data_IF_951320863241
#
_entry.id   IF_951320863241
#
_cell.length_a   1.000
_cell.length_b   1.000
_cell.length_c   1.000
_cell.angle_alpha   90.00
_cell.angle_beta   90.00
_cell.angle_gamma   90.00
#
_symmetry.space_group_name_H-M   'P 1'
#
loop_
_entity.id
_entity.type
_entity.pdbx_description
1 polymer ?
#
# COMPACT_ATOMS: atom_id res chain seq x y z
N UNK A 1 -0.19 -10.59 -5.65
CA UNK A 1 0.81 -9.28 -6.25
C UNK A 1 0.95 -9.68 -7.75
N UNK A 2 0.67 -8.20 -8.40
CA UNK A 2 0.93 -8.21 -9.59
C UNK A 2 2.72 -7.64 -9.80
N UNK A 3 3.49 -7.41 -8.98
CA UNK A 3 4.85 -7.08 -8.67
C UNK A 3 5.29 -7.84 -7.73
N UNK A 4 6.64 -8.81 -7.88
CA UNK A 4 7.41 -8.67 -6.99
C UNK A 4 8.16 -7.56 -5.82
N UNK A 5 7.94 -7.74 -4.60
CA UNK A 5 8.44 -7.21 -3.91
C UNK A 5 8.58 -7.50 -2.60
N UNK A 6 9.80 -6.68 -1.96
CA UNK A 6 10.48 -7.24 -0.19
C UNK A 6 10.75 -6.15 -0.28
N UNK A 7 10.56 -5.98 1.50
CA UNK A 7 11.13 -4.74 2.20
C UNK A 7 9.92 -3.45 2.16
N UNK A 8 8.40 -3.65 1.77
CA UNK A 8 7.65 -3.34 2.02
C UNK A 8 6.66 -3.05 3.29
N UNK A 9 5.58 -2.30 3.25
CA UNK A 9 4.35 -2.12 4.62
C UNK A 9 3.68 -2.98 3.70
N UNK A 10 2.85 -3.15 4.62
CA UNK A 10 1.34 -4.25 4.36
C UNK A 10 0.64 -3.40 5.67
N UNK A 11 -0.75 -3.25 5.78
CA UNK A 11 -1.76 -3.09 6.28
C UNK A 11 -3.05 -3.22 5.81
N UNK A 12 -4.18 -3.63 7.09
CA UNK A 12 -5.56 -4.07 6.58
C UNK A 12 -6.45 -2.77 6.76
N UNK A 13 -7.30 -2.42 5.83
CA UNK A 13 -8.18 -1.34 6.04
C UNK A 13 -9.29 -1.78 5.63
N UNK A 14 -10.43 -1.57 5.71
CA UNK A 14 -11.84 -1.55 5.03
C UNK A 14 -11.97 -3.05 4.44
N UNK A 15 -11.70 -3.84 4.94
CA UNK A 15 -11.83 -5.61 4.88
C UNK A 15 -11.17 -5.79 2.96
N UNK A 16 -10.31 -4.72 3.12
CA UNK A 16 -8.74 -4.90 1.72
C UNK A 16 -7.35 -5.15 2.69
N UNK A 17 -6.19 -5.84 2.06
CA UNK A 17 -4.77 -5.46 2.44
C UNK A 17 -4.66 -4.77 1.53
N UNK A 18 -3.58 -3.81 1.83
CA UNK A 18 -3.04 -2.92 1.06
C UNK A 18 -1.41 -2.94 1.06
N UNK A 19 -0.95 -3.97 0.20
CA UNK A 19 1.07 -3.64 0.19
C UNK A 19 1.32 -2.35 -0.48
N UNK A 20 1.83 -1.84 0.29
CA UNK A 20 2.57 -0.51 0.44
C UNK A 20 3.98 -0.52 -0.12
N UNK A 21 4.35 -0.08 -1.50
CA UNK A 21 5.74 0.28 -1.66
C UNK A 21 7.03 -0.87 -1.42
N UNK A 22 8.26 -0.51 -0.99
CA UNK A 22 9.02 -1.99 -1.16
C UNK A 22 10.11 -1.80 -2.53
N UNK A 23 10.73 -2.73 -3.01
CA UNK A 23 11.53 -3.02 -3.95
C UNK A 23 11.69 -4.90 -4.41
N UNK A 24 11.70 -3.84 -6.06
CA UNK A 24 12.16 -5.60 -6.43
C UNK A 24 13.80 -5.71 -6.79
N UNK A 25 14.34 -6.58 -7.62
CA UNK A 25 15.77 -6.88 -7.90
C UNK A 25 16.29 -5.03 -8.85
N UNK A 26 15.61 -4.34 -8.99
CA UNK A 26 16.34 -3.50 -9.76
C UNK A 26 15.61 -1.86 -9.39
N UNK A 27 14.64 -1.82 -8.64
CA UNK A 27 14.23 -0.22 -8.18
C UNK A 27 13.25 -0.02 -6.98
N UNK A 28 12.98 0.90 -6.40
CA UNK A 28 12.21 1.00 -4.67
C UNK A 28 11.01 1.35 -5.76
N UNK A 29 9.79 0.76 -5.18
CA UNK A 29 8.68 0.80 -5.78
C UNK A 29 7.73 2.22 -5.10
N UNK A 30 7.08 2.65 -6.31
CA UNK A 30 6.03 3.93 -5.38
C UNK A 30 4.41 2.88 -5.78
N UNK A 31 4.24 1.55 -6.43
CA UNK A 31 3.39 1.30 -6.80
C UNK A 31 2.50 0.33 -5.38
N UNK A 32 1.11 1.02 -4.91
CA UNK A 32 0.19 0.01 -3.89
C UNK A 32 -0.33 -0.73 -4.54
N UNK A 33 -0.50 -2.17 -4.18
CA UNK A 33 -1.58 -3.27 -4.46
C UNK A 33 -2.43 -3.08 -3.10
N UNK A 34 -3.70 -3.35 -3.60
CA UNK A 34 -5.09 -3.80 -2.59
C UNK A 34 -5.32 -5.39 -2.77
N UNK A 35 -5.43 -5.98 -2.13
CA UNK A 35 -6.08 -7.59 -2.59
C UNK A 35 -7.01 -7.25 -1.85
N UNK A 36 -8.18 -7.63 -2.50
CA UNK A 36 -10.22 -7.66 -2.16
C UNK A 36 -9.38 -9.47 -1.82
N UNK A 37 -10.62 -9.90 -0.58
CA UNK A 37 -10.75 -11.09 -0.45
C UNK A 37 -12.02 -11.47 -1.23
N UNK A 38 -12.56 -11.04 -1.47
CA UNK A 38 -13.94 -11.16 -2.03
C UNK A 38 -14.05 -11.98 -3.55
N UNK A 39 -13.00 -11.08 -4.29
CA UNK A 39 -12.49 -11.58 -5.43
C UNK A 39 -11.28 -12.76 -5.71
N UNK A 40 -10.63 -12.29 -4.43
CA UNK A 40 -9.53 -13.21 -4.41
C UNK A 40 -8.55 -12.57 -5.21
N UNK A 41 -8.00 -11.64 -5.65
CA UNK A 41 -7.31 -10.78 -6.37
C UNK A 41 -6.47 -9.26 -6.04
N UNK A 42 -5.55 -9.40 -6.34
CA UNK A 42 -4.29 -8.09 -6.56
C UNK A 42 -4.72 -7.23 -7.23
N UNK A 43 -5.03 -5.76 -6.75
CA UNK A 43 -5.16 -4.82 -8.01
C UNK A 43 -4.37 -3.50 -7.54
N UNK A 44 -4.37 -2.79 -8.92
CA UNK A 44 -3.43 -1.21 -8.31
C UNK A 44 -4.55 -0.39 -7.61
N UNK A 45 -3.97 0.47 -6.84
CA UNK A 45 -4.28 1.60 -6.25
C UNK A 45 -3.52 2.67 -6.66
N UNK A 46 -3.96 3.04 -5.90
CA UNK A 46 -3.12 4.97 -6.11
C UNK A 46 -1.74 4.65 -5.75
N UNK A 47 -0.68 5.33 -6.43
CA UNK A 47 0.61 4.87 -6.31
C UNK A 47 1.12 6.67 -5.13
N UNK A 48 2.67 5.96 -4.34
CA UNK A 48 2.94 7.02 -3.80
C UNK A 48 3.81 8.08 -4.71
N UNK A 49 3.72 9.11 -3.83
CA UNK A 49 4.45 10.41 -5.20
C UNK A 49 6.10 9.88 -5.01
N UNK A 50 6.91 9.10 -4.43
CA UNK A 50 8.19 9.10 -4.38
C UNK A 50 8.37 7.54 -3.80
N UNK A 51 9.12 6.70 -4.70
CA UNK A 51 9.24 4.83 -4.56
C UNK A 51 10.43 5.32 -3.02
N UNK A 52 9.97 4.23 -2.33
CA UNK A 52 10.78 3.94 -1.16
C UNK A 52 10.85 2.39 -0.80
N UNK A 53 11.26 2.53 0.24
CA UNK A 53 11.51 0.86 0.67
C UNK A 53 11.82 0.64 2.37
N UNK A 54 12.07 -0.53 3.05
CA UNK A 54 11.82 -0.01 4.78
C UNK A 54 10.92 0.69 5.76
N UNK A 55 10.10 0.97 4.46
CA UNK A 55 9.01 1.76 5.14
C UNK A 55 8.42 1.44 6.47
N UNK A 56 7.60 2.50 7.20
CA UNK A 56 6.54 1.68 8.44
C UNK A 56 5.31 2.52 7.77
N UNK A 57 4.07 1.61 8.10
CA UNK A 57 3.07 2.49 8.22
C UNK A 57 1.66 2.20 8.67
N UNK A 58 0.93 2.86 9.11
CA UNK A 58 -0.19 2.69 10.57
C UNK A 58 -1.25 3.00 9.28
N UNK A 59 -2.84 2.74 9.49
CA UNK A 59 -4.21 3.29 9.67
C UNK A 59 -4.59 4.15 10.70
N UNK A 60 -4.49 5.44 10.49
CA UNK A 60 -5.22 6.51 11.48
C UNK A 60 -6.75 6.42 11.55
N UNK A 61 -7.81 6.14 12.27
CA UNK A 61 -8.59 6.61 12.19
C UNK A 61 -9.03 8.22 12.48
N UNK A 62 -8.89 8.98 10.99
CA UNK A 62 -9.41 10.61 11.09
C UNK A 62 -10.69 10.55 10.59
N UNK A 63 -11.13 11.63 11.41
CA UNK A 63 -12.69 12.10 11.24
C UNK A 63 -12.46 13.04 10.05
N UNK A 64 -13.14 13.11 9.05
CA UNK A 64 -13.35 14.24 8.18
C UNK A 64 -13.16 15.84 8.43
N UNK A 65 -13.17 16.09 9.95
CA UNK A 65 -13.17 17.56 10.50
C UNK A 65 -11.75 17.87 10.41
N UNK A 66 -10.68 16.78 10.54
CA UNK A 66 -9.44 16.54 11.02
C UNK A 66 -8.45 16.97 9.65
N UNK A 67 -8.95 16.61 8.12
CA UNK A 67 -8.18 16.54 6.89
C UNK A 67 -8.19 18.24 6.56
N UNK A 68 -9.15 19.11 7.09
CA UNK A 68 -8.46 20.71 6.47
C UNK A 68 -8.03 21.57 7.69
N UNK A 69 -7.49 21.25 8.82
CA UNK A 69 -6.82 21.85 9.56
C UNK A 69 -5.00 22.37 9.63
#
# INVERSE_FOLDING_TARGET
MKVVRSALSVVAYDNAIYAIAGKNDTSSLASVEVYYEDTNEWEFAAYLTSARSYLGTAVVPISPSMLNA
#
